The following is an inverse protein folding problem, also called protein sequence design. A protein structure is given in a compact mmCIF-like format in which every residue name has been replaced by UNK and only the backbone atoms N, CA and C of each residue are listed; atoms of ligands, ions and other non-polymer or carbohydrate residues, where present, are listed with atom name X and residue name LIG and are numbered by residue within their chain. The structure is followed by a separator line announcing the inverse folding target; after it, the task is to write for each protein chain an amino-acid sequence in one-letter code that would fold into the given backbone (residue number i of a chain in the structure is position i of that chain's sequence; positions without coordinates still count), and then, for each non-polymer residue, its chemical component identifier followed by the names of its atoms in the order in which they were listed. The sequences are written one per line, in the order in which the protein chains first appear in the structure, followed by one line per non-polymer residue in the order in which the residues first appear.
data_IF_355120584978
#
_entry.id   IF_355120584978
#
_cell.length_a   1.000
_cell.length_b   1.000
_cell.length_c   1.000
_cell.angle_alpha   90.00
_cell.angle_beta   90.00
_cell.angle_gamma   90.00
#
_symmetry.space_group_name_H-M   'P 1'
#
loop_
_entity.id
_entity.type
_entity.pdbx_description
1 polymer ?
#
# COMPACT_ATOMS: atom_id res chain seq x y z
N UNK A 1 24.43 -19.56 -7.36
CA UNK A 1 24.30 -19.99 -5.53
C UNK A 1 23.14 -18.94 -4.71
N UNK A 2 22.46 -17.78 -5.48
CA UNK A 2 21.44 -16.96 -5.30
C UNK A 2 20.00 -17.75 -5.45
N UNK A 3 20.08 -18.38 -6.66
CA UNK A 3 18.56 -18.99 -6.95
C UNK A 3 18.36 -20.19 -6.23
N UNK A 4 19.91 -21.13 -5.67
CA UNK A 4 19.33 -22.12 -5.09
C UNK A 4 18.38 -21.89 -3.43
N UNK A 5 19.13 -20.19 -2.70
CA UNK A 5 18.81 -19.26 -1.84
C UNK A 5 17.53 -19.64 -2.10
N UNK A 6 17.29 -18.63 -2.98
CA UNK A 6 16.30 -18.40 -3.24
C UNK A 6 14.63 -19.27 -3.37
N UNK A 7 15.35 -20.04 -3.90
CA UNK A 7 14.18 -21.75 -3.85
C UNK A 7 14.47 -22.41 -2.65
N UNK A 8 15.11 -22.18 -1.55
CA UNK A 8 15.07 -22.63 -0.34
C UNK A 8 14.19 -22.18 0.68
N UNK A 9 14.83 -20.57 0.18
CA UNK A 9 13.38 -19.38 0.99
C UNK A 9 12.28 -19.73 1.02
N UNK A 10 11.85 -20.08 -0.59
CA UNK A 10 10.80 -20.19 -1.26
C UNK A 10 9.79 -21.57 -0.56
N UNK A 11 10.86 -22.62 -0.64
CA UNK A 11 9.95 -23.70 0.08
C UNK A 11 9.98 -24.00 1.77
N UNK A 12 10.55 -23.58 2.47
CA UNK A 12 10.88 -22.66 3.91
C UNK A 12 9.38 -22.16 3.92
N UNK A 13 9.06 -21.56 3.34
CA UNK A 13 7.92 -20.50 3.45
C UNK A 13 6.60 -21.15 3.47
N UNK A 14 6.62 -22.09 2.37
CA UNK A 14 5.58 -22.52 1.99
C UNK A 14 5.21 -24.20 2.85
N UNK A 15 6.25 -24.26 3.50
CA UNK A 15 6.07 -25.59 4.78
C UNK A 15 5.15 -24.81 5.95
N UNK A 16 6.26 -23.49 6.48
CA UNK A 16 5.42 -22.72 7.52
C UNK A 16 3.57 -22.19 6.98
N UNK A 17 3.80 -21.96 5.92
CA UNK A 17 2.00 -21.80 5.06
C UNK A 17 1.06 -22.78 5.78
N UNK A 18 1.88 -24.21 5.47
CA UNK A 18 0.96 -25.27 5.65
C UNK A 18 0.18 -25.23 7.16
N UNK A 19 1.37 -25.18 7.80
CA UNK A 19 0.99 -25.29 9.32
C UNK A 19 -0.42 -24.28 10.21
N UNK A 20 -0.37 -23.81 8.80
CA UNK A 20 -1.77 -22.44 9.75
C UNK A 20 -3.11 -23.07 9.23
N UNK A 21 -2.64 -23.96 8.10
CA UNK A 21 -3.87 -24.66 7.02
C UNK A 21 -5.02 -22.87 6.15
N UNK A 22 -4.91 -23.78 4.92
CA UNK A 22 -4.90 -22.90 3.88
C UNK A 22 -6.52 -22.35 4.08
N UNK A 23 -7.34 -22.87 4.64
CA UNK A 23 -9.29 -22.01 4.85
C UNK A 23 -9.11 -21.07 5.92
N UNK A 24 -8.48 -21.59 6.94
CA UNK A 24 -7.71 -20.26 7.97
C UNK A 24 -7.26 -19.06 7.70
N UNK A 25 -6.31 -19.45 6.65
CA UNK A 25 -5.58 -18.31 6.34
C UNK A 25 -6.61 -17.21 5.04
N UNK A 26 -7.21 -18.08 4.43
CA UNK A 26 -8.16 -17.59 3.32
C UNK A 26 -9.07 -16.09 3.87
N UNK A 27 -9.98 -17.01 4.93
CA UNK A 27 -10.40 -16.52 6.08
C UNK A 27 -9.91 -15.15 7.08
N UNK A 28 -8.65 -15.55 7.12
CA UNK A 28 -8.05 -14.15 7.78
C UNK A 28 -7.94 -12.91 6.26
N UNK A 29 -7.42 -13.74 5.42
CA UNK A 29 -7.37 -12.57 4.50
C UNK A 29 -8.54 -11.81 4.01
N UNK A 30 -9.54 -12.92 4.24
CA UNK A 30 -11.33 -11.83 3.65
C UNK A 30 -11.68 -11.17 5.06
N UNK A 31 -11.32 -11.29 6.49
CA UNK A 31 -11.33 -10.27 7.41
C UNK A 31 -10.47 -9.18 6.60
N UNK A 32 -9.51 -9.32 6.45
CA UNK A 32 -8.07 -8.17 6.45
C UNK A 32 -8.81 -7.58 5.41
N UNK A 33 -9.31 -8.01 4.17
CA UNK A 33 -9.98 -7.31 3.05
C UNK A 33 -11.48 -6.02 3.42
N UNK A 34 -11.94 -6.85 3.98
CA UNK A 34 -13.61 -6.11 4.70
C UNK A 34 -12.87 -5.12 5.75
N UNK A 35 -11.96 -5.57 6.34
CA UNK A 35 -11.18 -3.98 7.47
C UNK A 35 -10.91 -2.97 6.18
N UNK A 36 -10.22 -3.09 5.34
CA UNK A 36 -9.22 -2.47 4.70
C UNK A 36 -10.66 -1.95 3.68
N UNK A 37 -11.57 -2.54 3.39
CA UNK A 37 -12.87 -2.23 2.20
C UNK A 37 -13.76 -0.59 3.41
N UNK A 38 -13.53 -1.17 4.55
CA UNK A 38 -14.57 -0.45 5.57
C UNK A 38 -13.40 0.75 5.72
N UNK A 39 -12.27 0.97 6.10
CA UNK A 39 -11.58 2.05 6.66
C UNK A 39 -11.66 2.71 5.38
N UNK A 40 -11.34 2.13 4.11
CA UNK A 40 -11.41 2.86 3.08
C UNK A 40 -12.68 3.91 2.50
N UNK A 41 -13.91 3.07 2.82
CA UNK A 41 -15.09 3.62 2.62
C UNK A 41 -15.61 5.32 3.51
N UNK A 42 -15.11 4.31 4.85
CA UNK A 42 -15.47 6.08 5.96
C UNK A 42 -14.24 7.14 5.64
N UNK A 43 -12.91 6.55 4.72
CA UNK A 43 -11.99 7.54 4.76
C UNK A 43 -12.52 8.17 3.70
N UNK A 44 -13.21 8.01 2.37
CA UNK A 44 -13.73 8.69 1.63
C UNK A 44 -14.86 9.39 1.51
N UNK A 45 -15.25 8.99 2.57
CA UNK A 45 -16.65 9.96 3.25
C UNK A 45 -16.21 10.82 4.37
N UNK A 46 -14.90 11.38 4.65
CA UNK A 46 -13.97 11.93 5.30
C UNK A 46 -14.27 11.77 6.89
N UNK A 47 -13.91 10.41 7.10
CA UNK A 47 -13.87 10.17 8.27
C UNK A 47 -12.57 9.00 8.56
N UNK A 48 -11.90 9.24 9.64
CA UNK A 48 -10.78 8.62 10.62
C UNK A 48 -10.66 8.30 11.34
N UNK A 49 -9.65 6.89 11.50
CA UNK A 49 -9.49 6.54 13.07
C UNK A 49 -7.81 6.94 13.92
N UNK A 50 -8.19 7.99 14.94
CA UNK A 50 -7.48 8.13 15.55
C UNK A 50 -6.95 7.76 16.85
N UNK A 51 -5.35 7.25 16.86
CA UNK A 51 -5.31 6.49 18.04
C UNK A 51 -4.60 7.37 19.24
N UNK A 52 -4.21 8.64 18.53
CA UNK A 52 -3.66 9.17 19.66
C UNK A 52 -4.00 11.01 19.19
N UNK A 53 -4.61 11.63 20.24
CA UNK A 53 -4.68 11.97 21.56
C UNK A 53 -5.19 10.98 22.30
N UNK A 54 -6.68 10.88 21.95
CA UNK A 54 -7.34 9.70 22.07
C UNK A 54 -7.86 8.62 21.01
N UNK A 55 -8.12 7.34 21.50
CA UNK A 55 -8.43 6.50 20.46
C UNK A 55 -10.16 7.19 19.82
N UNK A 56 -10.43 6.99 18.56
CA UNK A 56 -11.69 7.70 18.09
C UNK A 56 -11.50 7.60 16.43
N UNK A 57 -13.38 7.83 16.47
CA UNK A 57 -13.57 8.22 14.84
C UNK A 57 -13.27 9.69 14.43
N UNK A 58 -13.10 10.08 13.78
CA UNK A 58 -13.05 11.70 13.66
C UNK A 58 -13.54 11.82 12.55
N UNK A 59 -14.22 12.96 12.14
CA UNK A 59 -14.70 13.93 10.77
C UNK A 59 -13.55 14.55 10.21
N UNK A 60 -12.62 14.25 9.22
CA UNK A 60 -11.81 15.14 8.63
C UNK A 60 -12.48 15.56 7.44
N UNK A 61 -12.26 17.28 7.75
CA UNK A 61 -12.46 18.45 6.85
C UNK A 61 -11.25 18.63 5.81
N UNK A 62 -11.09 18.23 5.22
CA UNK A 62 -9.34 18.14 3.64
C UNK A 62 -9.73 19.35 3.32
N UNK A 63 -8.60 20.13 3.55
CA UNK A 63 -8.38 21.34 2.41
C UNK A 63 -7.53 21.05 1.09
N UNK A 64 -8.33 20.98 0.26
CA UNK A 64 -7.51 20.41 -1.16
C UNK A 64 -7.13 21.52 -1.64
N UNK A 65 -5.53 22.23 -1.53
CA UNK A 65 -4.92 23.17 -2.07
C UNK A 65 -4.99 22.71 -3.47
N UNK A 66 -4.96 23.70 -4.82
CA UNK A 66 -4.18 23.42 -6.05
C UNK A 66 -3.05 22.32 -6.11
N UNK A 67 -2.04 22.54 -5.26
CA UNK A 67 -0.85 21.58 -4.94
C UNK A 67 -0.83 20.16 -5.04
N UNK A 68 -2.05 20.24 -4.01
CA UNK A 68 -2.33 18.61 -3.66
C UNK A 68 -3.22 18.19 -4.61
N UNK A 69 -4.06 18.64 -5.41
CA UNK A 69 -4.73 18.08 -6.86
C UNK A 69 -3.82 18.26 -8.00
N UNK A 70 -2.41 18.66 -7.64
CA UNK A 70 -1.19 18.67 -9.12
C UNK A 70 -0.90 17.04 -8.73
N UNK A 71 -0.69 16.63 -7.40
CA UNK A 71 0.49 15.74 -6.92
C UNK A 71 -0.93 14.21 -6.98
N UNK A 72 -1.98 14.00 -6.79
CA UNK A 72 -2.91 13.50 -7.52
C UNK A 72 -3.17 13.00 -8.59
N UNK A 73 -2.87 14.38 -9.68
CA UNK A 73 -3.36 13.93 -11.00
C UNK A 73 -2.46 13.30 -11.24
N UNK A 74 -1.23 14.07 -10.74
CA UNK A 74 0.32 13.94 -11.58
C UNK A 74 0.58 12.42 -11.27
N UNK A 75 0.24 11.54 -9.54
CA UNK A 75 0.22 10.14 -9.62
C UNK A 75 -0.43 9.07 -9.91
N UNK A 76 -1.99 9.73 -10.75
CA UNK A 76 -2.74 9.25 -11.12
C UNK A 76 -2.13 8.93 -13.01
N UNK A 77 -1.79 10.19 -13.23
CA UNK A 77 -1.71 9.97 -14.31
C UNK A 77 0.00 9.04 -15.21
N UNK A 78 0.88 9.03 -13.33
CA UNK A 78 1.93 8.53 -13.95
C UNK A 78 1.88 6.91 -13.80
N UNK A 79 0.80 6.19 -12.81
CA UNK A 79 0.46 5.20 -12.40
C UNK A 79 -0.35 4.45 -14.00
N UNK A 80 -0.87 5.29 -14.42
CA UNK A 80 -1.81 4.97 -15.62
C UNK A 80 -0.32 4.62 -16.83
N UNK A 81 0.32 5.46 -16.92
CA UNK A 81 1.21 5.52 -17.62
C UNK A 81 2.45 4.32 -17.56
N UNK A 82 2.91 3.82 -16.35
CA UNK A 82 3.58 2.93 -16.24
C UNK A 82 2.76 1.04 -16.11
N UNK A 83 1.59 1.48 -15.91
CA UNK A 83 0.48 0.10 -16.33
C UNK A 83 0.44 0.04 -17.48
N UNK A 84 0.65 0.91 -18.44
CA UNK A 84 0.37 0.54 -19.88
C UNK A 84 2.01 0.89 -20.90
N UNK A 85 2.85 1.02 -19.78
CA UNK A 85 4.34 0.87 -20.65
C UNK A 85 4.92 0.04 -20.76
N UNK A 86 3.88 -1.49 -20.52
CA UNK A 86 4.86 -2.30 -20.73
C UNK A 86 6.28 -2.71 -20.27
N UNK A 87 6.45 -1.84 -18.81
CA UNK A 87 7.80 -1.93 -18.09
C UNK A 87 7.36 -3.16 -17.06
N UNK A 88 7.24 -4.50 -17.44
CA UNK A 88 7.24 -5.41 -16.72
C UNK A 88 7.79 -7.01 -16.75
N UNK A 89 8.52 -7.19 -15.73
CA UNK A 89 9.31 -8.09 -15.04
C UNK A 89 8.69 -9.60 -15.21
N UNK A 90 8.18 -9.62 -15.86
CA UNK A 90 7.77 -11.50 -15.64
C UNK A 90 8.14 -12.17 -14.00
N UNK A 91 7.84 -12.41 -13.07
CA UNK A 91 8.64 -13.08 -11.99
C UNK A 91 8.01 -14.58 -11.80
N UNK A 92 6.44 -14.58 -11.99
CA UNK A 92 5.89 -15.51 -12.52
C UNK A 92 5.04 -15.56 -13.97
N UNK A 93 5.32 -16.38 -15.02
CA UNK A 93 4.96 -16.28 -15.94
C UNK A 93 2.89 -16.31 -15.88
N UNK A 94 2.10 -15.50 -16.42
CA UNK A 94 0.71 -15.56 -16.16
C UNK A 94 0.12 -15.20 -14.64
N UNK A 95 0.96 -14.94 -13.70
CA UNK A 95 0.71 -14.95 -12.40
C UNK A 95 0.63 -13.76 -11.70
N UNK A 96 2.36 -13.72 -11.71
CA UNK A 96 3.10 -12.44 -11.04
C UNK A 96 3.85 -12.03 -11.99
N UNK A 97 4.26 -10.38 -12.05
CA UNK A 97 4.67 -9.18 -12.65
C UNK A 97 4.86 -8.52 -11.96
N UNK A 98 6.59 -7.93 -11.65
CA UNK A 98 7.14 -6.90 -11.37
C UNK A 98 6.70 -5.36 -12.54
N UNK A 99 5.95 -5.04 -12.00
CA UNK A 99 5.54 -4.00 -12.87
C UNK A 99 6.18 -2.74 -11.87
N UNK A 100 6.80 -1.71 -13.11
CA UNK A 100 7.94 -0.34 -12.68
C UNK A 100 6.88 0.56 -11.65
N UNK A 101 5.84 0.68 -12.24
CA UNK A 101 4.74 1.25 -11.25
C UNK A 101 4.58 0.88 -10.00
N UNK A 102 4.89 -0.65 -9.24
CA UNK A 102 5.19 -0.68 -7.60
C UNK A 102 6.08 0.16 -7.28
N UNK A 103 7.25 0.11 -7.55
CA UNK A 103 8.02 1.67 -7.42
C UNK A 103 7.48 2.66 -6.96
N UNK A 104 6.58 2.92 -7.18
CA UNK A 104 5.95 4.49 -6.99
C UNK A 104 4.83 4.45 -5.81
N UNK A 105 4.38 3.32 -5.49
CA UNK A 105 3.19 2.93 -4.48
C UNK A 105 3.85 3.05 -2.84
N UNK A 106 5.48 3.12 -2.76
CA UNK A 106 6.11 2.94 -1.43
C UNK A 106 6.48 4.55 -1.36
N UNK A 107 6.86 4.90 -2.87
CA UNK A 107 7.93 6.15 -2.56
C UNK A 107 6.74 7.18 -2.91
N UNK A 108 6.06 7.45 -3.71
CA UNK A 108 5.35 8.83 -3.79
C UNK A 108 4.76 9.09 -2.51
N UNK A 109 3.78 8.16 -2.02
CA UNK A 109 2.94 8.67 -0.69
C UNK A 109 3.79 9.04 0.34
N UNK A 110 4.98 8.37 0.62
CA UNK A 110 6.01 9.00 1.42
C UNK A 110 6.55 10.33 1.24
N UNK A 111 6.53 10.72 -0.08
CA UNK A 111 6.79 12.79 -0.76
C UNK A 111 5.35 13.09 -1.05
N UNK A 112 4.41 12.23 -0.75
CA UNK A 112 3.80 13.45 -1.54
C UNK A 112 2.27 13.56 -0.55
N UNK A 113 2.32 12.29 0.05
CA UNK A 113 1.18 12.39 0.98
C UNK A 113 0.00 11.95 0.58
N UNK A 114 -1.43 12.37 0.90
CA UNK A 114 -2.66 11.87 0.83
C UNK A 114 -3.54 12.14 -0.46
N UNK A 115 -2.74 13.06 -0.87
CA UNK A 115 -3.09 13.25 -2.73
C UNK A 115 -2.23 11.90 -2.93
N UNK A 116 -1.01 11.85 -3.44
CA UNK A 116 -0.37 11.17 -4.36
C UNK A 116 -1.22 9.56 -4.15
N UNK A 117 -1.36 8.72 -2.75
CA UNK A 117 -2.18 8.01 -2.59
C UNK A 117 -3.66 7.37 -3.01
N UNK A 118 -4.08 8.33 -3.30
CA UNK A 118 -5.46 8.93 -3.75
C UNK A 118 -4.79 8.58 -5.21
N UNK A 119 -4.21 9.24 -6.23
CA UNK A 119 -3.99 9.04 -7.60
C UNK A 119 -3.45 7.70 -7.75
N UNK A 120 -2.61 7.23 -7.14
CA UNK A 120 -1.89 5.60 -7.13
C UNK A 120 -3.33 4.31 -6.96
N UNK A 121 -3.44 5.00 -6.20
CA UNK A 121 -4.72 3.82 -6.38
C UNK A 121 -6.28 4.10 -7.08
N UNK A 122 -6.74 4.64 -7.28
CA UNK A 122 -7.65 5.78 -8.43
C UNK A 122 -6.99 4.73 -9.84
N UNK A 123 -5.67 5.22 -10.25
CA UNK A 123 -5.03 4.94 -11.54
C UNK A 123 -4.67 3.23 -11.36
N UNK A 124 -3.99 2.75 -10.44
CA UNK A 124 -4.13 0.98 -10.36
C UNK A 124 -5.52 0.62 -10.69
N UNK A 125 -6.54 1.28 -10.13
CA UNK A 125 -7.72 0.03 -10.53
C UNK A 125 -8.08 0.70 -11.97
N UNK A 126 -8.17 1.91 -12.02
CA UNK A 126 -8.64 2.08 -13.71
C UNK A 126 -8.54 1.77 -14.83
N UNK A 127 -6.43 1.48 -14.42
CA UNK A 127 -5.92 0.68 -15.29
C UNK A 127 -6.29 -0.66 -15.34
N UNK A 128 -6.28 -1.33 -14.39
CA UNK A 128 -7.17 -3.09 -14.03
C UNK A 128 -8.38 -3.31 -14.99
N UNK A 129 -9.03 -1.85 -14.79
CA UNK A 129 -10.58 -2.08 -15.46
C UNK A 129 -10.43 -1.83 -16.88
N UNK A 130 -9.69 -1.41 -17.03
CA UNK A 130 -9.28 -1.36 -18.60
C UNK A 130 -8.87 -2.32 -19.48
N UNK A 131 -7.67 -3.01 -18.55
CA UNK A 131 -6.49 -3.95 -18.96
C UNK A 131 -7.58 -4.90 -19.16
N UNK A 132 -8.10 -5.39 -18.05
CA UNK A 132 -9.10 -6.55 -17.28
C UNK A 132 -10.73 -6.99 -17.16
N UNK A 133 -11.41 -5.30 -17.56
CA UNK A 133 -12.82 -5.29 -16.95
C UNK A 133 -12.63 -5.19 -15.21
N UNK A 134 -13.77 -4.82 -15.17
CA UNK A 134 -13.74 -4.79 -13.12
C UNK A 134 -13.82 -5.86 -12.63
N UNK A 135 -13.15 -5.89 -11.70
CA UNK A 135 -13.51 -7.15 -11.10
C UNK A 135 -13.25 -6.98 -9.44
N UNK A 136 -13.19 -8.59 -8.63
CA UNK A 136 -12.04 -7.83 -7.07
C UNK A 136 -11.20 -7.48 -6.99
N UNK A 137 -10.19 -7.73 -7.56
CA UNK A 137 -8.91 -7.44 -7.95
C UNK A 137 -8.78 -6.02 -8.28
N UNK A 138 -9.15 -5.17 -9.25
CA UNK A 138 -10.20 -4.14 -9.55
C UNK A 138 -10.42 -3.04 -8.25
N UNK A 139 -11.23 -3.24 -7.34
CA UNK A 139 -11.75 -2.86 -6.42
C UNK A 139 -11.03 -3.02 -5.21
N UNK A 140 -9.85 -3.93 -5.24
CA UNK A 140 -8.99 -4.01 -3.96
C UNK A 140 -7.80 -2.84 -3.80
N UNK A 141 -7.52 -2.75 -5.57
CA UNK A 141 -6.70 -1.67 -5.52
C UNK A 141 -7.42 0.20 -5.18
N UNK A 142 -8.55 0.08 -5.05
CA UNK A 142 -9.01 1.35 -4.13
C UNK A 142 -9.15 1.28 -2.89
N UNK A 143 -9.49 0.01 -2.08
CA UNK A 143 -9.84 -0.25 -0.74
C UNK A 143 -8.34 -0.19 -0.14
N UNK A 144 -7.50 -1.47 -0.81
CA UNK A 144 -5.79 -1.16 -0.28
C UNK A 144 -5.05 0.03 -0.61
N UNK A 145 -5.37 0.98 -1.82
CA UNK A 145 -4.51 1.92 -1.62
C UNK A 145 -4.57 3.14 -0.55
N UNK A 146 -5.57 3.04 -0.39
CA UNK A 146 -6.29 4.16 1.07
C UNK A 146 -5.73 3.71 2.51
N UNK A 147 -5.80 1.85 2.55
CA UNK A 147 -6.10 1.88 3.76
C UNK A 147 -4.17 1.61 3.95
N UNK A 148 -3.78 1.46 2.79
CA UNK A 148 -2.30 1.31 3.02
C UNK A 148 -1.12 1.99 2.99
N UNK A 149 -1.78 3.56 2.44
CA UNK A 149 -1.42 4.36 2.39
C UNK A 149 -1.39 5.51 4.18
N UNK A 150 -2.71 4.99 4.59
CA UNK A 150 -2.64 5.56 5.99
C UNK A 150 -1.73 4.78 6.94
N UNK A 151 -1.68 3.51 6.74
CA UNK A 151 0.15 3.05 7.12
C UNK A 151 1.39 2.88 7.39
N UNK A 152 1.53 3.33 5.85
CA UNK A 152 2.72 3.91 5.26
C UNK A 152 3.01 5.14 5.87
N UNK A 153 2.51 6.16 6.30
CA UNK A 153 2.19 7.17 6.22
C UNK A 153 2.26 7.68 7.80
N UNK A 154 1.23 6.85 8.45
CA UNK A 154 1.61 7.15 9.79
C UNK A 154 2.90 6.10 10.84
N UNK A 155 3.81 5.52 10.17
CA UNK A 155 4.82 5.01 10.42
C UNK A 155 6.51 5.35 10.10
N UNK A 156 6.29 6.56 8.68
CA UNK A 156 7.10 7.28 7.98
C UNK A 156 7.28 8.41 8.96
N UNK A 157 6.38 8.52 9.75
CA UNK A 157 6.27 10.26 10.66
C UNK A 157 6.36 11.25 9.87
N UNK A 158 7.69 12.14 11.04
CA UNK A 158 7.89 13.27 10.31
C UNK A 158 8.91 13.29 8.99
N UNK A 159 9.65 11.98 8.63
CA UNK A 159 10.95 12.04 7.74
C UNK A 159 11.48 10.77 7.26
N UNK A 160 10.99 10.43 5.98
CA UNK A 160 11.41 9.00 5.19
C UNK A 160 12.92 9.55 4.80
N UNK A 161 13.59 9.94 5.09
CA UNK A 161 14.75 10.18 4.60
C UNK A 161 15.63 8.91 4.75
N UNK A 162 15.65 8.54 6.04
CA UNK A 162 16.55 7.06 6.28
C UNK A 162 17.95 7.55 6.37
N UNK A 163 18.13 8.41 7.28
CA UNK A 163 19.25 9.19 7.58
C UNK A 163 19.66 9.07 9.10
N UNK A 164 18.70 8.75 10.20
CA UNK A 164 19.01 8.49 11.44
C UNK A 164 18.04 7.44 11.85
N UNK A 165 18.66 6.91 12.83
CA UNK A 165 17.90 5.40 13.64
C UNK A 165 16.81 5.47 13.30
N UNK A 166 15.98 6.41 14.21
CA UNK A 166 14.49 6.60 14.24
C UNK A 166 13.91 6.59 12.87
N UNK A 167 13.87 6.90 11.68
CA UNK A 167 13.72 7.39 10.60
C UNK A 167 13.87 5.97 10.17
N UNK A 168 15.03 5.38 10.10
CA UNK A 168 14.99 3.50 9.59
C UNK A 168 13.56 3.15 10.22
N UNK A 169 14.16 2.70 11.33
CA UNK A 169 13.20 2.16 12.34
C UNK A 169 10.90 2.16 11.21
N UNK A 170 11.03 3.94 11.23
CA UNK A 170 9.64 4.47 10.76
C UNK A 170 9.54 3.04 10.00
N UNK A 171 10.14 3.37 8.63
CA UNK A 171 10.52 2.92 7.67
C UNK A 171 9.96 1.85 7.46
N UNK A 172 10.69 0.70 8.29
CA UNK A 172 10.91 -0.39 8.41
C UNK A 172 9.58 -1.19 9.27
N UNK A 173 9.21 -0.74 9.61
CA UNK A 173 8.02 -1.09 10.66
C UNK A 173 6.90 -0.60 9.71
N UNK A 174 6.77 0.86 8.85
CA UNK A 174 5.75 0.68 8.34
C UNK A 174 5.77 0.11 7.15
N UNK A 175 6.79 -0.12 5.96
CA UNK A 175 7.07 -1.05 5.03
C UNK A 175 6.78 -2.76 5.20
N UNK A 176 6.90 -2.95 6.52
CA UNK A 176 6.69 -4.67 6.77
C UNK A 176 5.04 -4.32 6.98
N UNK A 177 4.58 -3.42 8.06
CA UNK A 177 3.03 -3.50 7.99
C UNK A 177 2.57 -3.78 6.60
N UNK A 178 2.69 -2.33 5.52
CA UNK A 178 1.95 -2.50 4.16
C UNK A 178 2.38 -3.82 3.41
N UNK A 179 3.58 -4.40 3.51
CA UNK A 179 4.40 -5.35 2.86
C UNK A 179 3.04 -6.85 3.21
N UNK A 180 3.11 -7.39 4.76
CA UNK A 180 2.22 -8.05 4.89
C UNK A 180 0.76 -7.96 4.53
N UNK A 181 0.25 -6.58 4.69
CA UNK A 181 -1.16 -6.38 4.43
C UNK A 181 -1.33 -6.79 2.59
N UNK A 182 -0.82 -5.94 2.16
CA UNK A 182 -0.46 -6.14 0.60
C UNK A 182 -0.72 -7.58 0.13
N UNK A 183 0.41 -8.45 0.51
CA UNK A 183 1.01 -9.94 0.64
C UNK A 183 -0.61 -10.64 0.62
N UNK A 184 -0.95 -10.46 1.95
CA UNK A 184 -2.56 -11.07 2.50
C UNK A 184 -3.77 -10.51 1.69
N UNK A 185 -4.22 -9.50 1.10
CA UNK A 185 -4.97 -8.45 0.03
C UNK A 185 -4.76 -9.44 -0.90
N UNK A 186 -3.49 -9.48 -1.87
CA UNK A 186 -3.29 -9.82 -2.93
C UNK A 186 -3.93 -11.47 -3.26
N UNK A 187 -3.34 -11.86 -2.28
CA UNK A 187 -3.80 -13.27 -2.05
C UNK A 187 -5.02 -14.10 -2.02
N UNK A 188 -5.16 -12.94 -1.48
CA UNK A 188 -7.09 -12.91 -0.89
C UNK A 188 -8.07 -12.70 -2.24
N UNK A 189 -7.28 -11.79 -3.20
CA UNK A 189 -8.25 -10.79 -4.44
C UNK A 189 -8.11 -12.06 -5.27
N UNK A 190 -6.79 -13.15 -5.75
CA UNK A 190 -6.81 -14.16 -6.73
C UNK A 190 -7.33 -15.50 -6.37
N UNK A 191 -7.40 -15.58 -5.19
CA UNK A 191 -8.37 -16.63 -4.75
C UNK A 191 -9.93 -16.55 -4.77
N UNK A 192 -10.37 -15.07 -4.44
CA UNK A 192 -12.03 -14.77 -4.51
C UNK A 192 -12.21 -15.03 -6.49
N UNK A 193 -11.12 -14.64 -7.06
CA UNK A 193 -11.45 -14.64 -8.87
C UNK A 193 -11.03 -16.05 -8.91
N UNK A 194 -10.78 -16.87 -8.61
CA UNK A 194 -10.55 -18.66 -8.57
C UNK A 194 -9.48 -18.43 -9.67
N UNK A 195 -8.92 -17.72 -9.49
CA UNK A 195 -7.34 -17.85 -11.18
C UNK A 195 -6.58 -18.86 -10.71
N UNK A 196 -6.11 -19.35 -9.26
CA UNK A 196 -5.56 -20.06 -9.07
C UNK A 196 -6.25 -20.93 -7.80
N UNK A 197 -6.29 -22.58 -7.52
CA UNK A 197 -6.57 -22.73 -6.27
C UNK A 197 -5.95 -22.47 -5.04
N UNK A 198 -6.82 -22.32 -3.81
CA UNK A 198 -6.12 -22.03 -2.53
C UNK A 198 -4.79 -22.45 -1.89
N UNK A 199 -4.80 -23.53 -2.31
CA UNK A 199 -3.22 -24.46 -1.66
C UNK A 199 -2.36 -23.83 -2.74
N UNK A 200 -2.35 -23.06 -3.49
CA UNK A 200 -1.60 -22.46 -4.80
C UNK A 200 -1.10 -21.39 -4.45
N UNK A 201 -2.53 -20.51 -3.88
CA UNK A 201 -2.33 -19.09 -3.55
C UNK A 201 -2.03 -18.95 -1.88
N UNK A 202 -2.07 -19.41 -0.96
CA UNK A 202 -1.65 -19.51 0.52
C UNK A 202 -0.32 -20.13 0.30
N UNK A 203 0.30 -20.47 -0.39
CA UNK A 203 2.11 -21.38 -0.47
C UNK A 203 2.73 -20.66 -1.19
N UNK A 204 2.55 -21.10 -2.71
CA UNK A 204 3.78 -20.62 -3.47
C UNK A 204 3.34 -19.31 -4.19
N UNK A 205 2.39 -18.82 -3.86
CA UNK A 205 1.95 -17.30 -5.03
C UNK A 205 2.17 -16.15 -3.36
N UNK A 206 2.09 -16.72 -2.09
CA UNK A 206 1.74 -15.27 -0.87
C UNK A 206 3.78 -15.28 -0.73
N UNK A 207 4.49 -16.18 -0.65
CA UNK A 207 5.90 -16.70 -1.38
C UNK A 207 6.59 -16.03 -2.31
N UNK A 208 6.13 -15.86 -2.89
CA UNK A 208 6.64 -14.62 -4.32
C UNK A 208 6.03 -13.95 -3.89
N UNK A 209 4.73 -13.43 -3.57
CA UNK A 209 4.59 -11.78 -3.18
C UNK A 209 5.61 -11.33 -2.02
N UNK A 210 5.82 -11.69 -0.71
CA UNK A 210 6.56 -11.43 -0.08
C UNK A 210 8.10 -11.31 -0.54
N UNK A 211 8.36 -11.80 -1.31
CA UNK A 211 10.28 -11.73 -2.20
C UNK A 211 9.92 -10.83 -3.07
N UNK A 212 9.09 -10.32 -3.59
CA UNK A 212 9.00 -9.24 -4.42
C UNK A 212 8.59 -8.48 -3.60
N UNK A 213 8.07 -7.85 -2.17
CA UNK A 213 7.87 -7.31 -1.24
C UNK A 213 9.51 -6.89 -0.64
N UNK A 214 10.04 -7.91 -0.55
CA UNK A 214 10.92 -7.55 -0.16
C UNK A 214 12.10 -6.82 -0.42
N UNK A 215 12.29 -7.35 -2.22
CA UNK A 215 12.73 -6.99 -3.42
C UNK A 215 12.78 -4.97 -3.37
N UNK A 216 11.40 -4.67 -3.15
CA UNK A 216 10.95 -3.18 -2.99
C UNK A 216 10.93 -2.37 -1.80
N UNK A 217 11.50 -3.06 -0.95
CA UNK A 217 12.08 -2.58 0.56
C UNK A 217 12.80 -2.28 0.15
N UNK A 218 14.22 -2.68 -0.29
CA UNK A 218 15.33 -2.19 -0.80
C UNK A 218 15.42 -1.13 -1.89
N UNK A 219 14.51 -1.29 -2.47
CA UNK A 219 14.17 -0.74 -3.70
C UNK A 219 13.56 1.17 -3.18
N UNK A 220 12.87 1.38 -2.60
CA UNK A 220 12.23 1.90 -2.04
C UNK A 220 13.08 2.54 -0.83
N UNK A 221 13.70 1.95 -0.11
CA UNK A 221 14.88 2.75 0.73
C UNK A 221 16.20 3.50 -0.07
N UNK A 222 16.18 3.17 -1.51
CA UNK A 222 17.32 4.03 -1.69
C UNK A 222 16.33 5.00 -2.41
N UNK A 223 15.46 4.63 -3.26
CA UNK A 223 14.78 5.83 -3.66
C UNK A 223 14.57 7.12 -2.68
N UNK A 224 14.31 6.90 -1.63
CA UNK A 224 13.51 7.71 -0.82
C UNK A 224 14.86 8.43 0.21
N UNK A 225 15.67 7.42 0.01
CA UNK A 225 16.96 8.33 0.61
C UNK A 225 17.71 9.34 -0.39
N UNK A 226 17.56 9.30 -1.75
CA UNK A 226 17.50 10.47 -2.65
C UNK A 226 16.44 11.22 -3.09
N UNK A 227 15.52 11.01 -3.26
CA UNK A 227 14.46 11.87 -3.62
C UNK A 227 14.07 12.48 -2.87
N UNK A 228 13.89 12.25 -1.42
CA UNK A 228 13.54 13.09 -0.39
C UNK A 228 13.79 14.23 0.44
N UNK A 229 15.41 14.16 0.45
CA UNK A 229 16.10 15.60 0.50
C UNK A 229 15.41 17.59 -0.53
N UNK A 230 15.40 16.53 -2.12
CA UNK A 230 15.28 17.15 -3.00
C UNK A 230 13.82 17.74 -2.80
N UNK A 231 12.76 17.33 -2.81
CA UNK A 231 11.78 17.26 -2.32
C UNK A 231 11.44 18.22 -1.48
N UNK A 232 12.11 17.83 0.25
CA UNK A 232 12.36 18.60 1.18
C UNK A 232 13.07 20.27 0.75
N UNK A 233 13.96 20.33 -0.20
CA UNK A 233 14.20 21.30 -0.43
C UNK A 233 13.55 22.38 -0.71
N UNK A 234 12.90 21.87 -2.07
CA UNK A 234 11.98 23.02 -3.19
C UNK A 234 10.51 22.69 -2.60
N UNK A 235 10.43 22.38 -1.16
CA UNK A 235 9.00 22.56 -0.85
C UNK A 235 7.83 21.76 -1.11
N UNK A 236 8.10 20.53 -2.11
CA UNK A 236 7.10 19.78 -2.96
C UNK A 236 6.79 18.75 -1.64
N UNK A 237 7.04 18.84 -0.61
CA UNK A 237 6.13 17.77 0.48
C UNK A 237 4.85 17.71 0.48
N UNK A 238 4.06 17.30 1.24
CA UNK A 238 2.58 17.71 1.82
C UNK A 238 2.77 16.71 2.96
N UNK A 239 2.43 17.61 3.90
CA UNK A 239 2.53 16.99 5.21
C UNK A 239 1.03 17.20 5.82
N UNK A 240 0.71 16.35 6.72
CA UNK A 240 -0.53 16.40 7.97
C UNK A 240 -0.33 18.01 9.07
N UNK A 241 -0.10 19.03 8.21
CA UNK A 241 0.33 20.10 9.10
C UNK A 241 -1.47 20.84 9.45
N UNK A 242 -1.18 20.95 10.41
CA UNK A 242 -2.90 21.48 11.57
C UNK A 242 -3.42 22.35 10.22
N UNK A 243 -2.32 22.85 9.17
CA UNK A 243 -3.43 23.89 8.32
C UNK A 243 -4.14 23.42 7.38
N UNK A 244 -4.02 21.71 6.74
CA UNK A 244 -4.41 21.08 5.75
C UNK A 244 -5.40 20.19 6.21
N UNK A 245 -5.89 20.13 7.28
CA UNK A 245 -6.75 19.41 7.80
C UNK A 245 -7.72 19.87 9.50
N UNK A 246 -8.70 20.29 9.32
CA UNK A 246 -9.77 20.28 10.55
C UNK A 246 -10.25 19.07 10.79
N UNK A 247 -9.84 18.74 12.39
CA UNK A 247 -10.64 17.31 12.37
C UNK A 247 -11.49 17.38 13.61
N UNK A 248 -12.80 16.81 13.94
CA UNK A 248 -13.33 16.60 15.09
C UNK A 248 -13.51 15.14 15.48
N UNK A 249 -13.76 15.19 16.59
CA UNK A 249 -14.21 13.95 17.37
C UNK A 249 -15.67 13.89 17.36
N UNK A 250 -15.91 12.61 16.27
CA UNK A 250 -17.46 11.85 16.18
C UNK A 250 -17.77 11.51 17.37
N UNK A 251 -16.73 10.43 17.72
CA UNK A 251 -16.24 10.02 18.91
C UNK A 251 -15.03 9.29 19.50
N UNK A 252 -14.84 8.98 21.12
CA UNK A 252 -15.87 9.71 21.72
C UNK A 252 -16.01 11.11 21.88
N UNK A 253 -17.68 11.45 21.75
CA UNK A 253 -17.61 13.00 22.10
C UNK A 253 -17.09 13.63 23.26
N UNK A 254 -16.22 14.69 23.03
CA UNK A 254 -15.80 15.68 23.92
C UNK A 254 -16.83 16.23 24.18
N UNK A 255 -17.60 15.92 25.60
CA UNK A 255 -18.45 16.64 26.29
C UNK A 255 -17.33 18.23 27.09
N UNK A 256 -17.35 18.98 26.69
CA UNK A 256 -16.84 20.11 26.84
C UNK A 256 -16.18 20.40 28.38
#
# INVERSE_FOLDING_TARGET
MLRAILEAMLRALIECFRLFGFFRLQFLGNMFLIVAAVYSALFYSGFDFKIRPKIGMIKLFQKWEIKAVVFLVASFLLKILLEFSGFTLSVAPGLLAFKASLLLDGVLPALWGIPAAYGLGLGAALSDMILYGYSARSMSYLYWGIASYNILFKFYGENPAMRSTKSWLSYTCGWWCWAVGTGVVWTTTITLERRIPLEVAWSAYLGLVILVMMTLYVLNAVFLYLSYPIVRRYGLYWRDSPNYYTYVYVFPVDRG
#
